data_IF_305801539338
#
_entry.id   IF_305801539338
#
_cell.length_a   1.000
_cell.length_b   1.000
_cell.length_c   1.000
_cell.angle_alpha   90.00
_cell.angle_beta   90.00
_cell.angle_gamma   90.00
#
_symmetry.space_group_name_H-M   'P 1'
#
loop_
_entity.id
_entity.type
_entity.pdbx_description
1 polymer ?
#
# COMPACT_ATOMS: atom_id res chain seq x y z
N UNK A 1 -5.45 -11.95 11.13
CA UNK A 1 -5.11 -13.17 11.59
C UNK A 1 -3.75 -13.24 12.38
N UNK A 2 -2.63 -12.72 12.00
CA UNK A 2 -1.16 -12.38 12.26
C UNK A 2 -1.49 -11.24 13.25
N UNK A 3 -2.45 -10.34 12.76
CA UNK A 3 -2.26 -9.14 13.80
C UNK A 3 -2.70 -9.77 15.16
N UNK A 4 -3.87 -10.74 15.00
CA UNK A 4 -4.77 -10.91 16.16
C UNK A 4 -3.74 -12.38 17.10
N UNK A 5 -2.75 -12.58 16.38
CA UNK A 5 -1.91 -13.57 16.94
C UNK A 5 -1.00 -12.81 18.21
N UNK A 6 -0.69 -11.39 17.40
CA UNK A 6 0.44 -10.11 18.02
C UNK A 6 -0.88 -10.16 19.35
N UNK A 7 -1.90 -9.12 19.36
CA UNK A 7 -2.61 -8.87 20.35
C UNK A 7 -2.69 -10.42 21.55
N UNK A 8 -2.79 -11.33 21.06
CA UNK A 8 -2.96 -12.71 21.86
C UNK A 8 -1.79 -12.75 22.92
N UNK A 9 -0.57 -12.56 22.20
CA UNK A 9 0.42 -12.64 22.97
C UNK A 9 1.46 -11.49 23.83
N UNK A 10 0.05 -10.77 23.91
CA UNK A 10 0.33 -9.48 24.41
C UNK A 10 -0.80 -9.54 26.33
N UNK A 11 -1.68 -10.50 25.98
CA UNK A 11 -2.41 -11.22 27.20
C UNK A 11 -3.59 -10.19 27.37
N UNK A 12 -3.60 -9.66 26.03
CA UNK A 12 -5.52 -9.02 25.87
C UNK A 12 -6.68 -9.49 25.58
N UNK A 13 -7.67 -9.89 26.22
CA UNK A 13 -8.37 -10.62 26.15
C UNK A 13 -8.87 -10.58 24.38
N UNK A 14 -8.34 -10.78 23.61
CA UNK A 14 -8.79 -10.21 22.02
C UNK A 14 -9.28 -11.27 21.09
N UNK A 15 -10.30 -11.17 20.71
CA UNK A 15 -11.07 -12.07 20.33
C UNK A 15 -10.81 -11.20 18.55
N UNK A 16 -9.89 -11.63 17.88
CA UNK A 16 -9.97 -11.62 16.58
C UNK A 16 -10.33 -11.89 15.25
N UNK A 17 -11.49 -11.91 14.32
CA UNK A 17 -11.93 -12.49 13.51
C UNK A 17 -11.40 -11.56 12.17
N UNK A 18 -10.84 -12.82 11.68
CA UNK A 18 -10.57 -12.52 10.39
C UNK A 18 -12.29 -13.50 9.63
N UNK A 19 -12.34 -12.86 9.08
CA UNK A 19 -14.13 -13.18 8.08
C UNK A 19 -13.55 -12.83 6.40
N UNK A 20 -13.38 -13.90 5.99
CA UNK A 20 -13.09 -14.02 4.31
C UNK A 20 -13.98 -13.76 3.17
N UNK A 21 -15.17 -13.86 3.87
CA UNK A 21 -16.66 -13.45 3.16
C UNK A 21 -17.72 -13.35 4.05
N UNK A 22 -18.25 -11.89 4.09
CA UNK A 22 -19.38 -11.71 4.94
C UNK A 22 -21.16 -12.71 4.28
N UNK A 23 -20.31 -13.04 2.90
CA UNK A 23 -22.09 -13.97 2.60
C UNK A 23 -22.49 -14.75 3.11
N UNK A 24 -22.05 -15.14 4.36
CA UNK A 24 -22.02 -16.11 4.54
C UNK A 24 -22.95 -16.04 6.42
N UNK A 25 -24.56 -16.45 6.27
CA UNK A 25 -24.70 -15.71 7.75
C UNK A 25 -24.06 -16.82 9.04
N UNK A 26 -23.64 -17.85 8.72
CA UNK A 26 -23.14 -18.64 9.74
C UNK A 26 -22.03 -18.34 10.44
N UNK A 27 -21.05 -17.39 8.71
CA UNK A 27 -19.61 -16.66 9.59
C UNK A 27 -19.77 -15.66 10.37
N UNK A 28 -21.33 -14.74 10.03
CA UNK A 28 -21.76 -13.51 10.73
C UNK A 28 -22.02 -14.04 11.96
N UNK A 29 -22.76 -14.91 11.94
CA UNK A 29 -23.02 -15.05 13.61
C UNK A 29 -22.04 -16.01 14.49
N UNK A 30 -21.27 -16.31 14.01
CA UNK A 30 -19.73 -16.54 14.87
C UNK A 30 -19.25 -15.91 14.86
N UNK A 31 -19.28 -14.78 14.04
CA UNK A 31 -18.26 -13.08 14.09
C UNK A 31 -19.01 -12.65 15.56
N UNK A 32 -20.31 -12.59 15.47
CA UNK A 32 -21.10 -11.96 16.52
C UNK A 32 -20.73 -12.17 17.95
N UNK A 33 -21.01 -13.58 18.26
CA UNK A 33 -20.43 -14.30 19.60
C UNK A 33 -19.04 -14.01 19.56
N UNK A 34 -18.22 -13.93 19.61
CA UNK A 34 -17.21 -13.44 19.40
C UNK A 34 -16.98 -12.17 19.84
N UNK A 35 -17.47 -11.24 19.10
CA UNK A 35 -17.94 -9.76 19.46
C UNK A 35 -18.20 -9.09 20.69
N UNK A 36 -19.70 -9.94 20.88
CA UNK A 36 -20.11 -9.85 22.24
C UNK A 36 -19.34 -9.58 23.47
N UNK A 37 -18.34 -10.51 23.40
CA UNK A 37 -17.56 -10.51 24.69
C UNK A 37 -16.64 -9.82 25.34
N UNK A 38 -16.01 -9.58 23.28
CA UNK A 38 -14.62 -8.41 23.64
C UNK A 38 -14.84 -7.01 23.68
N UNK A 39 -13.87 -7.03 24.74
CA UNK A 39 -13.39 -5.28 24.87
C UNK A 39 -13.22 -4.67 23.84
N UNK A 40 -12.28 -5.02 22.94
CA UNK A 40 -11.69 -4.50 21.99
C UNK A 40 -12.10 -6.05 20.46
N UNK A 41 -12.78 -4.32 19.50
CA UNK A 41 -13.28 -5.61 18.26
C UNK A 41 -12.35 -5.32 17.00
N UNK A 42 -11.17 -5.90 16.89
CA UNK A 42 -10.12 -5.82 15.40
C UNK A 42 -10.92 -6.67 14.22
N UNK A 43 -11.08 -5.81 13.20
CA UNK A 43 -11.83 -6.01 12.27
C UNK A 43 -10.72 -6.58 11.07
N UNK A 44 -9.92 -7.12 10.52
CA UNK A 44 -8.86 -7.52 10.12
C UNK A 44 -9.47 -8.18 8.12
N UNK A 45 -10.48 -7.56 8.05
CA UNK A 45 -10.57 -8.20 6.30
C UNK A 45 -10.89 -7.51 5.99
N UNK A 46 -10.72 -8.17 3.88
CA UNK A 46 -11.02 -6.77 3.12
C UNK A 46 -11.36 -5.80 3.16
N UNK A 47 -11.06 -4.72 2.41
CA UNK A 47 -11.47 -3.65 2.75
C UNK A 47 -13.46 -3.78 1.61
N UNK A 48 -13.36 -4.33 0.82
CA UNK A 48 -15.00 -4.25 0.09
C UNK A 48 -16.03 -5.23 1.14
N UNK A 49 -15.47 -6.41 1.99
CA UNK A 49 -16.48 -6.60 3.01
C UNK A 49 -16.26 -5.84 4.16
N UNK A 50 -15.76 -5.07 4.32
CA UNK A 50 -15.98 -4.06 5.66
C UNK A 50 -17.11 -3.82 6.57
N UNK A 51 -17.34 -2.94 4.90
CA UNK A 51 -18.70 -1.94 5.15
C UNK A 51 -19.88 -3.26 5.73
N UNK A 52 -20.21 -4.08 4.94
CA UNK A 52 -21.41 -5.22 5.20
C UNK A 52 -21.49 -5.98 6.63
N UNK A 53 -19.65 -6.52 6.84
CA UNK A 53 -19.39 -6.75 8.59
C UNK A 53 -19.87 -6.22 9.49
N UNK A 54 -19.35 -4.96 9.16
CA UNK A 54 -20.12 -3.90 10.62
C UNK A 54 -21.20 -3.67 10.55
N UNK A 55 -22.08 -3.20 9.29
CA UNK A 55 -23.52 -3.41 9.44
C UNK A 55 -24.34 -4.29 9.80
N UNK A 56 -23.97 -5.71 9.69
CA UNK A 56 -24.54 -6.96 10.10
C UNK A 56 -24.09 -7.36 11.51
N UNK A 57 -22.66 -7.05 12.22
CA UNK A 57 -22.82 -6.89 14.00
C UNK A 57 -23.30 -5.56 14.24
N UNK A 58 -23.49 -4.71 14.16
CA UNK A 58 -24.13 -3.89 14.63
C UNK A 58 -26.26 -4.12 14.43
N UNK A 59 -26.62 -4.93 13.07
CA UNK A 59 -27.95 -5.26 13.26
C UNK A 59 -27.66 -6.40 13.83
N UNK A 60 -27.15 -7.53 14.21
CA UNK A 60 -27.07 -8.99 15.34
C UNK A 60 -27.62 -8.31 16.42
N UNK A 61 -27.12 -6.98 17.10
CA UNK A 61 -26.79 -6.68 18.17
C UNK A 61 -25.56 -7.30 19.09
N UNK A 62 -24.62 -7.48 17.92
CA UNK A 62 -22.84 -7.71 18.61
C UNK A 62 -21.98 -6.92 19.25
N UNK A 63 -22.72 -5.70 18.87
CA UNK A 63 -21.67 -4.42 19.50
C UNK A 63 -22.56 -3.63 20.30
N UNK A 64 -21.58 -3.67 21.26
CA UNK A 64 -22.20 -2.65 22.97
C UNK A 64 -21.47 -1.84 22.64
N UNK A 65 -22.51 -0.51 23.90
CA UNK A 65 -21.90 0.66 24.32
C UNK A 65 -20.71 0.61 24.93
N UNK A 66 -19.60 1.75 24.22
CA UNK A 66 -18.54 1.15 25.20
C UNK A 66 -17.42 0.29 24.65
N UNK A 67 -17.71 -0.48 23.87
CA UNK A 67 -16.58 -1.25 23.56
C UNK A 67 -15.52 -0.71 22.58
N UNK A 68 -14.39 -0.72 21.92
CA UNK A 68 -13.54 -0.65 21.51
C UNK A 68 -13.92 -1.18 20.52
N UNK A 69 -13.72 -0.33 19.12
CA UNK A 69 -13.71 -0.80 17.12
C UNK A 69 -13.29 -0.73 16.66
N UNK A 70 -11.93 -1.51 16.25
CA UNK A 70 -10.88 -1.24 15.29
C UNK A 70 -11.05 -1.83 13.94
N UNK A 71 -10.75 -1.20 12.75
CA UNK A 71 -10.10 -2.05 11.64
C UNK A 71 -9.07 -1.68 11.19
N UNK A 72 -8.25 -2.27 10.03
CA UNK A 72 -6.95 -2.53 9.83
C UNK A 72 -6.91 -1.46 8.14
N UNK A 73 -8.25 -1.72 7.78
CA UNK A 73 -8.10 -0.91 6.64
C UNK A 73 -7.08 0.41 5.92
N UNK A 74 -6.50 0.56 4.97
CA UNK A 74 -5.51 1.53 4.71
C UNK A 74 -6.65 2.55 4.13
N UNK A 75 -7.50 2.09 3.39
CA UNK A 75 -8.56 3.08 2.83
C UNK A 75 -9.70 3.87 3.32
N UNK A 76 -10.50 3.03 4.08
CA UNK A 76 -11.43 3.85 4.84
C UNK A 76 -11.12 4.28 6.10
N UNK A 77 -12.13 5.30 6.44
CA UNK A 77 -11.58 6.10 7.45
C UNK A 77 -12.93 5.84 8.56
N UNK A 78 -13.15 6.72 9.88
CA UNK A 78 -14.23 6.17 10.95
C UNK A 78 -15.49 5.78 10.12
N UNK A 79 -15.72 6.34 9.13
CA UNK A 79 -17.00 6.49 9.17
C UNK A 79 -17.90 5.21 8.76
N UNK A 80 -17.27 4.01 8.04
CA UNK A 80 -17.30 2.45 7.45
C UNK A 80 -17.78 2.03 8.94
N UNK A 81 -17.36 2.49 10.25
CA UNK A 81 -17.55 2.14 11.87
C UNK A 81 -18.86 2.87 11.80
N UNK A 82 -19.59 3.98 11.09
CA UNK A 82 -20.57 4.21 11.66
C UNK A 82 -22.07 3.40 12.35
N UNK A 83 -22.25 2.14 11.54
CA UNK A 83 -22.92 1.55 12.16
C UNK A 83 -23.10 0.94 13.71
N UNK A 84 -21.52 0.31 14.06
CA UNK A 84 -21.19 -0.08 15.26
C UNK A 84 -21.50 1.44 16.18
N UNK A 85 -20.44 2.83 15.68
CA UNK A 85 -20.70 4.14 16.36
C UNK A 85 -21.94 4.42 17.05
N UNK A 86 -23.08 4.43 16.24
CA UNK A 86 -24.41 4.74 16.24
C UNK A 86 -24.92 3.71 17.73
N UNK A 87 -24.07 2.60 17.69
CA UNK A 87 -24.72 1.68 19.11
C UNK A 87 -23.70 2.20 20.04
N UNK A 88 -23.01 3.10 20.29
CA UNK A 88 -22.41 3.34 21.25
C UNK A 88 -20.89 3.16 21.77
N UNK A 89 -20.66 2.11 20.10
CA UNK A 89 -19.05 1.55 20.14
C UNK A 89 -17.98 2.78 19.80
N UNK A 90 -16.77 2.40 20.04
CA UNK A 90 -15.49 3.52 20.10
C UNK A 90 -14.97 3.52 19.09
N UNK A 91 -14.71 4.41 18.12
CA UNK A 91 -14.28 3.84 16.39
C UNK A 91 -12.93 3.89 16.50
N UNK A 92 -12.11 3.16 15.74
CA UNK A 92 -10.58 3.72 15.70
C UNK A 92 -10.38 3.19 14.07
N UNK A 93 -9.19 3.47 13.67
CA UNK A 93 -8.71 2.98 12.41
C UNK A 93 -7.07 3.22 12.73
N UNK A 94 -6.78 1.82 12.28
CA UNK A 94 -5.11 1.42 12.89
C UNK A 94 -4.77 0.34 11.34
N UNK A 95 -4.14 1.38 10.62
CA UNK A 95 -3.56 0.58 9.22
C UNK A 95 -1.83 -0.02 9.81
N UNK A 96 -1.33 -0.88 9.81
CA UNK A 96 -0.24 -1.31 9.67
C UNK A 96 0.38 -1.06 8.27
N UNK A 97 1.96 -0.72 8.20
CA UNK A 97 2.42 -0.02 6.83
C UNK A 97 3.22 -1.18 6.49
N UNK A 98 2.74 -2.52 5.95
CA UNK A 98 3.64 -4.11 5.76
C UNK A 98 2.76 -4.38 5.18
N UNK A 99 3.78 -5.18 3.63
CA UNK A 99 3.15 -6.10 3.13
C UNK A 99 3.02 -7.52 3.99
N UNK A 100 1.78 -7.70 4.27
CA UNK A 100 1.39 -8.85 5.07
C UNK A 100 1.70 -10.12 4.24
N UNK A 101 2.13 -11.18 4.63
CA UNK A 101 3.02 -12.32 3.43
C UNK A 101 1.92 -13.75 3.93
N UNK A 102 1.38 -13.37 5.20
CA UNK A 102 0.38 -14.73 5.84
C UNK A 102 1.64 -15.40 6.63
N UNK A 103 2.95 -15.25 6.65
CA UNK A 103 3.85 -15.93 7.70
C UNK A 103 4.58 -15.57 8.78
N UNK A 104 5.16 -16.45 9.92
CA UNK A 104 5.83 -15.56 11.01
C UNK A 104 6.92 -14.42 11.17
N UNK A 105 7.85 -14.61 9.90
CA UNK A 105 8.27 -13.49 9.53
C UNK A 105 7.35 -11.78 9.44
N UNK A 106 6.11 -11.47 9.33
CA UNK A 106 5.29 -10.53 9.49
C UNK A 106 5.17 -10.17 10.08
N UNK A 107 5.11 -10.97 12.27
CA UNK A 107 5.09 -10.41 13.25
C UNK A 107 6.67 -9.94 13.55
N UNK A 108 7.65 -10.58 13.00
CA UNK A 108 9.11 -9.77 13.18
C UNK A 108 8.92 -8.53 12.63
N UNK A 109 8.49 -7.94 11.36
CA UNK A 109 8.19 -7.02 10.97
C UNK A 109 7.48 -5.78 11.56
N UNK A 110 6.53 -6.83 12.52
CA UNK A 110 5.74 -5.06 12.75
C UNK A 110 6.72 -4.60 14.07
N UNK A 111 7.24 -5.11 14.55
CA UNK A 111 8.34 -4.10 15.31
C UNK A 111 8.57 -3.34 14.58
N UNK A 112 8.69 -1.91 15.04
CA UNK A 112 9.34 -0.88 14.22
C UNK A 112 8.34 -0.53 13.14
N UNK A 113 7.06 -1.08 12.67
CA UNK A 113 6.57 -0.82 11.69
C UNK A 113 5.43 0.49 11.96
N UNK A 114 5.54 1.56 10.81
CA UNK A 114 4.19 2.82 10.92
C UNK A 114 2.75 1.98 11.03
N UNK A 115 2.25 2.42 11.47
CA UNK A 115 0.46 2.60 11.76
C UNK A 115 0.01 3.53 11.43
N UNK A 116 -0.55 3.93 10.40
CA UNK A 116 -1.71 4.84 9.65
C UNK A 116 -2.66 4.98 10.57
N UNK A 117 -2.79 5.71 11.64
CA UNK A 117 -4.10 6.28 12.72
C UNK A 117 -4.95 6.91 12.83
N UNK A 118 -6.09 6.97 12.80
CA UNK A 118 -7.29 8.04 12.37
C UNK A 118 -8.41 7.08 14.21
N UNK A 119 -8.32 8.41 15.21
CA UNK A 119 -9.38 8.02 16.09
C UNK A 119 -9.92 9.41 16.14
N UNK A 120 -11.13 9.22 17.49
CA UNK A 120 -11.55 10.81 17.96
C UNK A 120 -10.78 11.05 18.80
N UNK A 121 -10.40 12.40 19.34
CA UNK A 121 -9.61 12.95 19.91
C UNK A 121 -9.29 12.13 21.58
N UNK A 122 -10.64 12.23 22.03
CA UNK A 122 -10.63 11.53 23.23
C UNK A 122 -10.15 9.75 23.30
N UNK A 123 -9.75 9.06 22.07
CA UNK A 123 -9.86 7.97 21.96
C UNK A 123 -7.72 7.46 21.82
N UNK A 124 -7.38 9.25 21.12
CA UNK A 124 -5.86 9.22 21.07
C UNK A 124 -5.20 8.29 21.90
N UNK A 125 -5.33 8.39 22.79
CA UNK A 125 -3.84 7.84 24.21
C UNK A 125 -4.73 5.91 24.03
N UNK A 126 -5.55 5.67 23.69
CA UNK A 126 -6.28 4.41 23.76
C UNK A 126 -5.13 3.37 22.55
N UNK A 127 -5.64 4.53 21.14
CA UNK A 127 -4.87 4.17 19.69
C UNK A 127 -3.68 4.17 19.93
N UNK A 128 -2.77 4.99 20.35
CA UNK A 128 -1.75 5.07 20.76
C UNK A 128 -0.90 4.06 21.67
N UNK A 129 -1.41 3.50 22.72
CA UNK A 129 -0.82 2.53 23.18
C UNK A 129 -1.32 1.16 22.69
N UNK A 130 -2.01 0.88 21.79
CA UNK A 130 -2.54 -0.08 21.29
C UNK A 130 -1.25 -0.77 20.26
N UNK A 131 -1.28 0.88 19.51
CA UNK A 131 -0.12 0.33 18.59
C UNK A 131 1.42 0.13 18.69
N UNK A 132 1.62 0.88 19.91
CA UNK A 132 2.87 1.06 20.83
C UNK A 132 3.32 -0.70 21.39
N UNK A 133 2.08 -1.23 22.01
CA UNK A 133 1.74 -2.51 22.52
C UNK A 133 2.32 -3.91 21.38
N UNK A 134 1.80 -2.89 20.08
CA UNK A 134 1.85 -4.22 18.91
C UNK A 134 3.44 -3.83 18.47
N UNK A 135 4.55 -3.13 18.83
CA UNK A 135 5.95 -2.84 18.28
C UNK A 135 6.00 -1.73 17.68
N UNK A 136 4.91 -1.12 16.73
CA UNK A 136 4.90 0.07 15.86
C UNK A 136 4.88 1.62 16.65
N UNK A 137 4.69 2.24 15.39
CA UNK A 137 5.12 3.68 15.53
C UNK A 137 3.65 4.48 15.13
N UNK A 138 2.77 5.12 15.51
CA UNK A 138 1.93 5.35 15.44
C UNK A 138 2.14 6.88 14.47
N UNK A 139 1.62 6.99 13.09
CA UNK A 139 1.28 8.26 11.84
C UNK A 139 -0.22 8.45 12.00
N UNK A 140 -0.40 9.72 12.55
CA UNK A 140 -1.63 10.27 12.57
C UNK A 140 -2.48 10.73 11.60
N UNK A 141 -3.53 10.22 10.79
CA UNK A 141 -3.90 11.00 9.78
C UNK A 141 -5.23 11.59 9.98
N UNK A 142 -5.15 12.65 9.27
CA UNK A 142 -6.80 12.98 9.01
C UNK A 142 -7.58 12.24 8.27
N UNK A 143 -8.73 12.07 8.37
CA UNK A 143 -9.96 11.00 8.09
C UNK A 143 -10.03 10.86 6.79
N UNK A 144 -9.94 12.33 5.93
CA UNK A 144 -9.94 12.12 4.75
C UNK A 144 -9.06 12.15 4.00
N UNK A 145 -7.78 11.87 4.70
CA UNK A 145 -6.75 11.64 3.80
C UNK A 145 -6.17 10.18 3.80
N UNK A 146 -7.27 9.49 4.21
CA UNK A 146 -6.52 8.05 4.51
C UNK A 146 -6.85 7.65 2.87
N UNK A 147 -7.78 7.77 1.60
CA UNK A 147 -7.43 7.58 0.26
C UNK A 147 -6.32 7.80 0.02
N UNK A 148 -5.64 9.19 0.23
CA UNK A 148 -4.62 8.93 -0.36
C UNK A 148 -3.23 8.65 -0.04
N UNK A 149 -3.18 8.39 1.22
CA UNK A 149 -2.48 7.38 1.77
C UNK A 149 -2.12 5.68 1.73
N UNK A 150 -3.51 5.56 1.17
CA UNK A 150 -3.30 4.29 0.94
C UNK A 150 -2.83 4.19 -0.95
N UNK A 151 -3.22 4.77 -1.26
CA UNK A 151 -2.88 5.56 -2.84
C UNK A 151 -0.94 5.04 -3.08
N UNK A 152 -0.45 6.12 -2.24
CA UNK A 152 0.53 6.54 -1.84
C UNK A 152 1.44 5.16 -1.53
N UNK A 153 0.95 4.65 -0.41
CA UNK A 153 1.88 3.66 -0.44
C UNK A 153 1.76 2.28 -1.04
N UNK A 154 0.29 2.11 -1.77
CA UNK A 154 -0.31 1.14 -2.92
C UNK A 154 0.95 1.54 -3.92
N UNK A 155 1.51 2.95 -4.46
CA UNK A 155 2.09 3.31 -5.43
C UNK A 155 3.79 2.66 -5.44
N UNK A 156 3.96 3.05 -4.30
CA UNK A 156 5.01 2.97 -3.62
C UNK A 156 5.98 1.57 -2.86
N UNK A 157 5.01 1.15 -2.98
CA UNK A 157 4.88 -0.49 -2.68
C UNK A 157 4.74 -1.81 -3.94
N UNK A 158 2.92 -1.81 -4.15
CA UNK A 158 2.67 -2.77 -5.10
C UNK A 158 3.17 -2.62 -6.53
N UNK A 159 3.39 -1.06 -6.87
CA UNK A 159 3.89 -0.64 -8.51
C UNK A 159 5.13 -1.39 -8.26
N UNK A 160 6.14 -1.16 -7.24
CA UNK A 160 7.66 -1.52 -7.20
C UNK A 160 7.53 -2.98 -7.33
N UNK A 161 6.90 -4.01 -6.87
CA UNK A 161 7.04 -5.34 -6.86
C UNK A 161 6.90 -5.67 -8.61
N UNK A 162 5.69 -5.16 -9.07
CA UNK A 162 5.22 -5.30 -10.54
C UNK A 162 6.48 -4.39 -11.23
N UNK A 163 6.58 -3.10 -11.08
CA UNK A 163 8.30 -2.88 -11.60
C UNK A 163 9.12 -3.91 -12.00
N UNK A 164 9.57 -3.99 -10.69
CA UNK A 164 10.80 -5.36 -10.62
C UNK A 164 10.66 -7.11 -11.17
N UNK A 165 9.10 -7.07 -11.49
CA UNK A 165 8.67 -8.28 -11.70
C UNK A 165 9.11 -7.78 -13.31
N UNK A 166 8.57 -7.21 -14.07
CA UNK A 166 8.90 -6.80 -15.43
C UNK A 166 10.13 -6.27 -15.64
N UNK A 167 11.21 -5.64 -15.16
CA UNK A 167 12.19 -5.59 -15.43
C UNK A 167 12.97 -6.88 -15.26
N UNK A 168 12.67 -7.63 -14.19
CA UNK A 168 13.80 -8.86 -14.79
C UNK A 168 12.45 -10.24 -15.96
N UNK A 169 11.68 -9.89 -15.88
CA UNK A 169 11.21 -10.48 -17.29
C UNK A 169 12.02 -10.47 -18.33
N UNK A 170 12.07 -8.97 -18.48
CA UNK A 170 12.82 -8.10 -19.66
C UNK A 170 14.62 -8.48 -19.95
N UNK A 171 14.91 -8.48 -18.89
CA UNK A 171 16.47 -8.75 -18.64
C UNK A 171 16.45 -10.81 -19.10
N UNK A 172 15.09 -11.69 -18.61
CA UNK A 172 15.14 -13.09 -19.45
C UNK A 172 15.06 -12.90 -20.38
N UNK A 173 14.39 -11.78 -21.10
CA UNK A 173 14.59 -11.94 -22.58
C UNK A 173 15.44 -11.62 -23.46
N UNK A 174 16.19 -11.16 -22.59
CA UNK A 174 17.48 -10.69 -22.63
C UNK A 174 18.84 -11.63 -22.72
N UNK A 175 18.33 -13.01 -22.53
CA UNK A 175 19.35 -13.90 -22.13
C UNK A 175 20.13 -14.39 -20.27
N UNK A 176 19.68 -13.33 -19.29
CA UNK A 176 20.16 -13.26 -18.25
C UNK A 176 19.17 -14.43 -16.93
N UNK A 177 20.10 -15.19 -16.86
CA UNK A 177 19.57 -16.15 -16.23
C UNK A 177 19.21 -16.26 -14.55
N UNK A 178 19.59 -15.66 -14.06
CA UNK A 178 19.32 -15.01 -12.69
C UNK A 178 18.99 -13.67 -12.81
N UNK A 179 18.12 -12.78 -13.22
CA UNK A 179 18.02 -11.14 -13.17
C UNK A 179 17.87 -10.80 -11.72
N UNK A 180 17.71 -11.42 -10.77
CA UNK A 180 17.56 -11.08 -9.30
C UNK A 180 19.08 -10.55 -9.28
N UNK A 181 20.04 -11.67 -9.73
CA UNK A 181 21.26 -11.21 -8.90
C UNK A 181 21.99 -9.91 -9.64
N UNK A 182 21.54 -9.24 -10.78
CA UNK A 182 21.96 -8.51 -11.73
C UNK A 182 20.96 -7.12 -11.06
N UNK A 183 19.84 -7.60 -10.39
CA UNK A 183 18.90 -6.08 -10.47
C UNK A 183 18.71 -5.70 -9.10
N UNK A 184 19.41 -6.64 -8.19
CA UNK A 184 19.53 -6.74 -6.01
C UNK A 184 20.41 -5.36 -5.86
N UNK A 185 21.75 -5.19 -6.27
CA UNK A 185 22.64 -3.87 -5.98
C UNK A 185 22.21 -2.90 -6.72
N UNK A 186 21.44 -2.87 -8.07
CA UNK A 186 20.62 -1.35 -8.60
C UNK A 186 20.16 -0.98 -7.70
N UNK A 187 18.95 -2.23 -7.75
CA UNK A 187 17.43 -1.74 -7.18
C UNK A 187 18.07 -1.43 -5.42
N UNK A 188 18.85 -2.31 -4.58
CA UNK A 188 19.03 -1.58 -3.51
C UNK A 188 19.48 0.10 -3.27
N UNK A 189 20.34 0.64 -4.13
CA UNK A 189 21.12 1.50 -4.16
C UNK A 189 20.40 2.73 -4.77
N UNK A 190 19.07 2.05 -5.68
CA UNK A 190 18.48 3.19 -6.17
C UNK A 190 16.94 3.72 -4.96
N UNK A 191 16.76 2.83 -3.96
CA UNK A 191 15.83 2.59 -3.10
C UNK A 191 16.61 3.41 -1.83
N UNK A 192 17.87 2.76 -1.44
CA UNK A 192 18.64 3.61 -0.62
C UNK A 192 19.14 5.55 -0.92
N UNK A 193 19.05 5.74 -2.25
CA UNK A 193 19.53 6.88 -2.48
C UNK A 193 18.04 8.42 -2.65
N UNK A 194 17.23 7.32 -3.03
CA UNK A 194 15.90 7.56 -3.34
C UNK A 194 15.10 8.35 -2.01
N UNK A 195 15.09 7.45 -0.77
CA UNK A 195 14.76 7.70 0.45
C UNK A 195 15.21 8.58 1.22
N UNK A 196 16.96 8.59 0.28
CA UNK A 196 17.77 9.79 1.98
C UNK A 196 17.66 11.13 0.88
N UNK A 197 17.88 11.33 -0.46
CA UNK A 197 18.29 12.44 -1.47
C UNK A 197 17.03 12.64 -2.22
N UNK A 198 15.82 12.03 -2.38
CA UNK A 198 14.67 12.05 -3.52
C UNK A 198 15.01 12.26 -4.44
N UNK A 199 14.84 13.03 -5.45
CA UNK A 199 15.07 13.30 -6.92
C UNK A 199 16.66 13.60 -6.79
N UNK A 200 17.06 14.45 -6.09
CA UNK A 200 18.50 14.66 -6.33
C UNK A 200 19.59 13.29 -6.91
N UNK A 201 18.97 12.17 -6.33
CA UNK A 201 19.79 10.81 -6.90
C UNK A 201 19.21 10.35 -8.53
N UNK A 202 18.08 11.29 -9.39
CA UNK A 202 17.37 10.92 -10.52
C UNK A 202 18.86 10.56 -11.43
N UNK A 203 18.97 9.63 -12.06
CA UNK A 203 19.59 9.47 -13.41
C UNK A 203 19.21 8.47 -14.59
N UNK A 204 19.95 8.15 -15.14
CA UNK A 204 19.81 7.46 -16.43
C UNK A 204 19.45 8.38 -17.96
N UNK A 205 18.90 7.54 -18.86
CA UNK A 205 19.37 9.01 -19.87
C UNK A 205 17.69 9.70 -20.12
N UNK A 206 16.48 9.32 -19.41
CA UNK A 206 15.71 10.57 -19.26
C UNK A 206 16.02 11.62 -18.50
N UNK A 207 16.41 11.16 -17.51
CA UNK A 207 17.17 12.65 -16.79
C UNK A 207 18.08 13.43 -17.36
N UNK A 208 18.74 12.99 -18.05
CA UNK A 208 19.82 13.45 -19.08
C UNK A 208 19.25 14.65 -20.20
N UNK A 209 17.90 13.67 -20.76
CA UNK A 209 17.72 14.17 -22.06
C UNK A 209 18.24 13.40 -23.04
N UNK A 210 18.58 12.24 -22.61
CA UNK A 210 18.73 11.61 -23.97
C UNK A 210 18.23 11.11 -24.74
N UNK A 211 17.42 11.48 -25.83
CA UNK A 211 16.35 11.29 -26.37
C UNK A 211 16.62 9.91 -27.29
N UNK A 212 17.97 10.15 -27.76
CA UNK A 212 18.36 8.97 -28.48
C UNK A 212 18.11 7.30 -27.91
N UNK A 213 19.39 7.53 -26.57
CA UNK A 213 18.85 6.27 -26.04
C UNK A 213 17.08 6.04 -26.00
N UNK A 214 16.17 6.94 -25.48
CA UNK A 214 14.76 6.52 -24.81
C UNK A 214 14.38 5.83 -26.34
N UNK A 215 14.36 6.83 -27.22
CA UNK A 215 14.18 6.58 -28.69
C UNK A 215 14.40 4.47 -29.14
N UNK A 216 15.45 4.62 -28.68
CA UNK A 216 16.21 2.69 -28.83
C UNK A 216 15.15 2.08 -27.73
N UNK A 217 15.15 2.27 -26.88
CA UNK A 217 14.33 1.75 -25.70
C UNK A 217 13.16 1.55 -26.59
N UNK A 218 12.04 2.28 -26.68
CA UNK A 218 10.70 2.76 -26.87
C UNK A 218 10.82 1.61 -28.16
N UNK A 219 11.50 1.26 -28.97
CA UNK A 219 11.98 0.50 -30.36
C UNK A 219 12.07 -0.99 -30.33
N UNK A 220 13.17 -0.97 -29.11
CA UNK A 220 13.20 -2.75 -28.73
C UNK A 220 11.92 -2.94 -28.08
N UNK A 221 11.48 -2.33 -27.29
CA UNK A 221 10.23 -2.50 -26.34
C UNK A 221 8.83 -3.10 -27.26
N UNK A 222 8.82 -2.12 -27.90
CA UNK A 222 7.48 -2.27 -29.01
C UNK A 222 7.58 -3.64 -29.98
N UNK A 223 9.02 -4.11 -29.91
CA UNK A 223 9.34 -5.57 -30.93
C UNK A 223 9.09 -7.20 -30.09
N UNK A 224 9.76 -6.50 -28.56
CA UNK A 224 9.92 -7.48 -27.50
C UNK A 224 9.21 -7.88 -26.47
N UNK A 225 8.68 -6.51 -26.14
CA UNK A 225 7.59 -6.48 -25.24
C UNK A 225 6.88 -5.29 -25.22
N UNK A 226 5.68 -5.45 -26.30
CA UNK A 226 4.41 -4.62 -26.28
C UNK A 226 4.31 -4.20 -24.93
N UNK A 227 3.94 -4.58 -24.16
CA UNK A 227 2.61 -4.86 -23.02
C UNK A 227 3.23 -3.66 -22.19
N UNK A 228 4.79 -3.77 -21.99
CA UNK A 228 5.84 -3.46 -21.19
C UNK A 228 5.90 -1.64 -21.36
N UNK A 229 5.67 -1.47 -22.59
CA UNK A 229 5.99 -0.02 -23.25
C UNK A 229 4.62 0.99 -22.83
N UNK A 230 3.73 0.64 -22.55
CA UNK A 230 2.59 1.46 -21.73
C UNK A 230 3.05 2.58 -20.44
N UNK A 231 3.40 1.57 -20.04
CA UNK A 231 3.89 1.55 -18.08
C UNK A 231 5.61 2.76 -18.72
N UNK A 232 6.38 2.33 -19.28
CA UNK A 232 7.94 2.58 -19.60
C UNK A 232 7.38 3.85 -20.43
N UNK A 233 6.34 4.12 -21.51
CA UNK A 233 6.14 5.94 -21.52
C UNK A 233 5.91 6.60 -20.28
N UNK A 234 4.86 6.12 -19.40
CA UNK A 234 4.08 6.85 -18.37
C UNK A 234 5.37 7.43 -17.29
N UNK A 235 6.07 6.16 -16.48
CA UNK A 235 7.21 6.35 -15.98
C UNK A 235 8.19 7.23 -16.32
N UNK A 236 9.22 7.50 -17.74
CA UNK A 236 9.64 8.13 -18.34
C UNK A 236 9.34 9.89 -18.05
N UNK A 237 7.74 10.03 -18.69
CA UNK A 237 7.23 11.26 -18.82
C UNK A 237 6.96 11.59 -16.88
N UNK A 238 6.79 11.06 -16.34
CA UNK A 238 7.23 11.32 -15.07
C UNK A 238 8.54 11.51 -14.71
N UNK A 239 9.30 10.82 -15.33
CA UNK A 239 10.90 11.04 -14.55
C UNK A 239 11.48 12.15 -14.99
N UNK A 240 11.06 12.96 -16.24
CA UNK A 240 11.40 14.36 -16.82
C UNK A 240 10.69 15.13 -15.96
N UNK A 241 9.60 15.06 -15.46
CA UNK A 241 8.64 16.24 -14.82
C UNK A 241 9.55 16.62 -13.72
N UNK A 242 9.89 15.49 -12.89
CA UNK A 242 10.48 15.38 -11.60
C UNK A 242 12.24 15.80 -12.10
N UNK A 243 12.67 15.18 -12.83
CA UNK A 243 14.02 15.90 -13.41
C UNK A 243 13.71 17.01 -14.02
N UNK A 244 13.60 18.11 -14.01
CA UNK A 244 12.70 18.89 -15.11
C UNK A 244 12.64 19.76 -13.20
N UNK A 245 11.65 19.60 -12.55
CA UNK A 245 11.74 20.32 -11.42
C UNK A 245 12.81 19.97 -10.25
N UNK A 246 13.74 19.30 -10.11
CA UNK A 246 14.70 19.58 -9.65
C UNK A 246 16.43 19.92 -10.23
N UNK A 247 15.87 20.38 -11.47
CA UNK A 247 17.36 20.93 -12.03
C UNK A 247 17.94 20.08 -12.49
N UNK A 248 17.54 19.08 -13.03
CA UNK A 248 18.60 17.87 -13.52
C UNK A 248 18.31 17.11 -14.68
N UNK A 249 17.43 18.16 -15.58
CA UNK A 249 16.62 17.91 -17.14
C UNK A 249 16.78 19.25 -17.63
N UNK A 250 17.96 19.73 -18.66
CA UNK A 250 17.85 20.97 -19.22
C UNK A 250 16.60 20.59 -20.26
N UNK A 251 15.81 22.24 -19.86
CA UNK A 251 14.81 22.37 -20.74
C UNK A 251 14.15 22.34 -22.00
N UNK A 252 15.68 22.64 -22.89
CA UNK A 252 15.94 22.31 -24.41
C UNK A 252 16.16 21.02 -24.85
N UNK A 253 16.86 20.28 -24.01
CA UNK A 253 16.41 19.21 -23.97
C UNK A 253 15.50 18.07 -23.67
N UNK A 254 14.56 18.57 -22.84
CA UNK A 254 13.33 18.25 -21.97
C UNK A 254 12.36 18.09 -23.52
N UNK A 255 12.58 19.15 -24.67
CA UNK A 255 11.47 19.50 -25.63
C UNK A 255 11.74 18.21 -26.86
N UNK A 256 13.09 17.63 -27.24
CA UNK A 256 12.95 16.90 -28.04
C UNK A 256 12.66 14.74 -27.02
N UNK A 257 13.12 15.43 -26.14
CA UNK A 257 12.91 13.74 -25.16
C UNK A 257 11.15 13.97 -24.95
N UNK A 258 10.78 14.51 -24.87
CA UNK A 258 8.70 14.66 -24.85
C UNK A 258 8.27 14.66 -26.24
N UNK A 259 8.90 14.87 -27.65
CA UNK A 259 8.47 14.79 -28.42
C UNK A 259 8.70 13.07 -28.49
N UNK A 260 9.88 12.51 -28.22
CA UNK A 260 9.74 11.02 -28.49
C UNK A 260 8.90 10.18 -27.54
N UNK A 261 8.87 10.63 -26.84
CA UNK A 261 7.90 9.88 -25.86
C UNK A 261 6.14 9.87 -26.21
N UNK A 262 6.17 11.34 -26.49
CA UNK A 262 4.64 11.52 -27.60
C UNK A 262 4.36 11.06 -28.66
N UNK A 263 5.29 10.29 -29.36
CA UNK A 263 5.20 10.22 -30.83
C UNK A 263 4.63 8.77 -30.51
N UNK A 264 3.75 8.62 -31.47
CA UNK A 264 3.23 6.66 -31.88
C UNK A 264 4.24 6.12 -32.20
N UNK A 265 4.19 4.95 -31.53
CA UNK A 265 5.42 3.58 -31.40
C UNK A 265 5.26 3.09 -33.37
N UNK A 266 5.98 2.84 -33.55
CA UNK A 266 5.56 2.12 -35.01
C UNK A 266 5.21 0.85 -34.75
N UNK A 267 3.53 0.16 -35.30
CA UNK A 267 3.48 -0.67 -34.79
C UNK A 267 2.21 -1.50 -33.96
N UNK A 268 1.84 -0.47 -33.10
CA UNK A 268 0.93 -0.56 -32.54
C UNK A 268 -0.59 -0.24 -33.36
N UNK A 269 -1.49 -1.11 -33.28
CA UNK A 269 -2.89 -1.01 -33.84
C UNK A 269 -3.85 0.59 -33.12
N UNK A 270 -4.30 0.98 -34.16
CA UNK A 270 -5.19 2.58 -33.79
C UNK A 270 -6.41 1.79 -32.85
#
# INVERSE_FOLDING_TARGET
>A
FLLGIAFAALGLGLSTLAVRETRDHARLEAAGHVARDADLVLLTVPDDALADLVAGLAHTGAIRAGQLIAHTSGLHGLAVLDPATRRGALPMALHPVLPFTGTEVDLARLSGASFGVTSPDPLRPIAESLVVEMGGEPVWLPDEMRPLWHAALAHGSNHLVTLVASAADLLRQAGVEEPGRVLAPLLGAALDGSLRAGDAVLTGPVSRGDAGTVRAHLDVLAKVAPEVLPAYVAMARLTADRALAAGRLDPNAAGALLEVLGSPVQGQPR
#
